data_IF_102527705955
#
_entry.id   IF_102527705955
#
_cell.length_a   1.000
_cell.length_b   1.000
_cell.length_c   1.000
_cell.angle_alpha   90.00
_cell.angle_beta   90.00
_cell.angle_gamma   90.00
#
_symmetry.space_group_name_H-M   'P 1'
#
loop_
_entity.id
_entity.type
_entity.pdbx_description
1 polymer ?
2 non-polymer ?
3 water ?
#
# COMPACT_ATOMS: atom_id res chain seq x y z
N UNK A 1 23.71 -8.43 8.16
CA UNK A 1 23.10 -9.80 8.06
C UNK A 1 22.07 -9.84 6.95
N UNK A 2 21.03 -9.02 7.10
CA UNK A 2 19.94 -8.95 6.14
C UNK A 2 20.38 -8.35 4.81
N UNK A 3 20.03 -9.02 3.72
CA UNK A 3 20.35 -8.54 2.38
C UNK A 3 19.04 -8.04 1.78
N UNK A 4 19.10 -6.93 1.03
CA UNK A 4 17.92 -6.36 0.41
C UNK A 4 18.08 -6.27 -1.10
N UNK A 5 17.05 -6.63 -1.84
CA UNK A 5 17.09 -6.59 -3.29
C UNK A 5 15.87 -5.92 -3.92
N UNK A 6 16.09 -4.78 -4.58
CA UNK A 6 14.98 -4.08 -5.23
C UNK A 6 14.65 -4.76 -6.55
N UNK A 7 13.40 -4.60 -6.97
CA UNK A 7 12.91 -5.18 -8.21
C UNK A 7 11.74 -4.34 -8.71
N UNK A 8 11.46 -4.41 -10.01
CA UNK A 8 10.34 -3.68 -10.57
C UNK A 8 10.64 -2.41 -11.34
N UNK A 9 11.89 -1.96 -11.30
CA UNK A 9 12.25 -0.75 -12.00
C UNK A 9 12.13 -0.88 -13.51
N UNK A 10 11.95 0.25 -14.19
CA UNK A 10 11.83 0.22 -15.63
C UNK A 10 11.37 1.54 -16.20
N UNK A 11 11.01 1.52 -17.48
CA UNK A 11 10.55 2.70 -18.16
C UNK A 11 9.03 2.81 -18.10
N UNK A 12 8.55 3.98 -17.72
CA UNK A 12 7.13 4.24 -17.64
C UNK A 12 6.82 5.63 -18.22
N UNK A 13 5.65 5.75 -18.84
CA UNK A 13 5.25 7.01 -19.43
C UNK A 13 4.73 7.95 -18.36
N UNK A 14 4.98 9.26 -18.51
CA UNK A 14 4.52 10.24 -17.53
C UNK A 14 3.02 10.13 -17.31
N UNK A 15 2.60 10.23 -16.05
CA UNK A 15 1.20 10.10 -15.73
C UNK A 15 0.87 8.66 -15.35
N UNK A 16 1.79 7.75 -15.67
CA UNK A 16 1.57 6.34 -15.38
C UNK A 16 1.82 5.94 -13.93
N UNK A 17 1.72 4.64 -13.67
CA UNK A 17 1.92 4.09 -12.33
C UNK A 17 2.96 2.99 -12.40
N UNK A 18 3.47 2.59 -11.23
CA UNK A 18 4.46 1.54 -11.17
C UNK A 18 4.63 1.08 -9.72
N UNK A 19 4.83 -0.22 -9.53
CA UNK A 19 5.05 -0.76 -8.20
C UNK A 19 6.44 -1.34 -8.12
N UNK A 20 7.16 -0.99 -7.05
CA UNK A 20 8.51 -1.51 -6.82
C UNK A 20 8.45 -2.45 -5.63
N UNK A 21 9.28 -3.49 -5.63
CA UNK A 21 9.31 -4.42 -4.52
C UNK A 21 10.73 -4.53 -4.00
N UNK A 22 10.86 -5.00 -2.77
CA UNK A 22 12.15 -5.16 -2.13
C UNK A 22 12.13 -6.40 -1.25
N UNK A 23 12.85 -7.43 -1.68
CA UNK A 23 12.91 -8.68 -0.94
C UNK A 23 14.08 -8.69 0.03
N UNK A 24 13.81 -9.08 1.27
CA UNK A 24 14.85 -9.16 2.29
C UNK A 24 15.17 -10.62 2.54
N UNK A 25 16.45 -10.93 2.77
CA UNK A 25 16.88 -12.29 3.04
C UNK A 25 17.97 -12.28 4.11
N UNK A 26 18.15 -13.41 4.78
CA UNK A 26 19.14 -13.48 5.82
C UNK A 26 18.53 -13.10 7.15
N UNK A 27 19.29 -13.28 8.23
CA UNK A 27 18.79 -12.94 9.55
C UNK A 27 17.46 -13.59 9.92
N UNK A 28 17.32 -14.89 9.65
CA UNK A 28 16.09 -15.59 9.94
C UNK A 28 15.66 -15.54 11.41
N UNK A 29 16.63 -15.43 12.32
CA UNK A 29 16.32 -15.39 13.75
C UNK A 29 15.60 -14.09 14.14
N UNK A 30 15.50 -13.19 13.30
CA UNK A 30 15.03 -11.81 13.41
C UNK A 30 13.64 -11.69 12.78
N UNK A 31 12.60 -11.22 13.57
CA UNK A 31 11.24 -11.09 13.04
C UNK A 31 11.23 -9.95 12.04
N UNK A 32 10.80 -10.24 10.81
CA UNK A 32 10.76 -9.21 9.78
C UNK A 32 10.01 -7.97 10.26
N UNK A 33 8.89 -8.19 10.94
CA UNK A 33 8.07 -7.10 11.44
C UNK A 33 8.78 -6.14 12.39
N UNK A 34 9.90 -6.55 12.98
CA UNK A 34 10.63 -5.67 13.90
C UNK A 34 11.47 -4.64 13.14
N UNK A 35 11.58 -4.81 11.83
CA UNK A 35 12.34 -3.86 11.02
C UNK A 35 11.44 -2.73 10.54
N UNK A 36 11.94 -1.50 10.63
CA UNK A 36 11.22 -0.33 10.10
C UNK A 36 11.80 -0.32 8.69
N UNK A 37 11.00 0.04 7.70
CA UNK A 37 11.47 0.04 6.32
C UNK A 37 11.33 1.41 5.64
N UNK A 38 12.10 1.61 4.57
CA UNK A 38 12.03 2.87 3.87
C UNK A 38 12.48 2.82 2.42
N UNK A 39 11.96 3.76 1.65
CA UNK A 39 12.32 3.91 0.25
C UNK A 39 12.98 5.26 0.08
N UNK A 40 14.12 5.26 -0.61
CA UNK A 40 14.87 6.47 -0.90
C UNK A 40 15.11 6.50 -2.41
N UNK A 41 15.55 7.63 -2.91
CA UNK A 41 15.85 7.73 -4.32
C UNK A 41 16.90 8.80 -4.56
N UNK A 42 17.58 8.68 -5.69
CA UNK A 42 18.59 9.64 -6.08
C UNK A 42 18.40 9.91 -7.55
N UNK A 43 17.89 11.09 -7.87
CA UNK A 43 17.67 11.44 -9.26
C UNK A 43 19.00 11.89 -9.82
N UNK A 44 19.18 11.79 -11.14
CA UNK A 44 20.46 12.24 -11.70
C UNK A 44 20.68 13.70 -11.32
N UNK A 45 21.90 14.04 -10.93
CA UNK A 45 22.20 15.41 -10.56
C UNK A 45 21.75 15.82 -9.16
N UNK A 46 21.16 14.90 -8.40
CA UNK A 46 20.70 15.23 -7.05
C UNK A 46 21.25 14.28 -6.00
N UNK A 47 20.95 14.59 -4.73
CA UNK A 47 21.39 13.74 -3.63
C UNK A 47 20.36 12.69 -3.28
N UNK A 48 20.76 11.77 -2.41
CA UNK A 48 19.87 10.71 -1.95
C UNK A 48 18.79 11.32 -1.06
N UNK A 49 17.53 11.11 -1.41
CA UNK A 49 16.43 11.67 -0.62
C UNK A 49 15.45 10.61 -0.14
N UNK A 50 14.83 10.86 1.02
CA UNK A 50 13.85 9.94 1.57
C UNK A 50 12.59 10.06 0.73
N UNK A 51 11.95 8.92 0.46
CA UNK A 51 10.72 8.93 -0.33
C UNK A 51 9.51 8.55 0.52
N UNK A 52 9.63 7.45 1.25
CA UNK A 52 8.55 6.98 2.13
C UNK A 52 9.13 6.02 3.15
N UNK A 53 8.43 5.87 4.27
CA UNK A 53 8.90 4.98 5.31
C UNK A 53 7.76 4.47 6.17
N UNK A 54 7.96 3.30 6.75
CA UNK A 54 6.95 2.71 7.60
C UNK A 54 7.65 2.17 8.84
N UNK A 55 7.18 2.63 9.93
CA UNK A 55 7.84 2.30 11.19
C UNK A 55 7.28 1.02 11.80
N UNK A 56 8.19 0.31 12.39
CA UNK A 56 7.85 -0.88 13.13
C UNK A 56 7.18 -0.34 14.36
N UNK A 57 6.27 -1.08 14.93
CA UNK A 57 5.57 -0.63 16.17
C UNK A 57 4.58 0.48 15.83
N UNK A 58 3.60 -0.13 15.30
CA UNK A 58 2.44 0.68 15.00
C UNK A 58 2.19 0.86 13.51
N UNK A 59 3.24 0.67 12.71
CA UNK A 59 3.12 0.79 11.27
C UNK A 59 2.80 2.18 10.76
N UNK A 60 3.26 3.21 11.47
CA UNK A 60 3.01 4.59 11.02
C UNK A 60 3.85 4.89 9.77
N UNK A 61 3.24 5.57 8.80
CA UNK A 61 3.93 5.91 7.57
C UNK A 61 4.24 7.39 7.41
N UNK A 62 5.31 7.67 6.67
CA UNK A 62 5.77 9.03 6.43
C UNK A 62 6.11 9.14 4.95
N UNK A 63 5.84 10.30 4.35
CA UNK A 63 6.13 10.50 2.94
C UNK A 63 6.81 11.82 2.64
N UNK A 64 7.56 11.87 1.55
CA UNK A 64 8.24 13.10 1.14
C UNK A 64 7.17 14.06 0.59
N UNK A 65 7.46 15.35 0.66
CA UNK A 65 6.49 16.35 0.21
C UNK A 65 5.93 16.14 -1.19
N UNK A 66 6.80 15.83 -2.14
CA UNK A 66 6.38 15.64 -3.53
C UNK A 66 5.72 14.32 -3.91
N UNK A 67 5.58 13.40 -2.96
CA UNK A 67 4.97 12.12 -3.28
C UNK A 67 3.76 11.79 -2.39
N UNK A 68 3.56 12.60 -1.36
CA UNK A 68 2.44 12.39 -0.46
C UNK A 68 1.13 12.44 -1.25
N UNK A 69 0.29 11.42 -1.07
CA UNK A 69 -0.97 11.37 -1.79
C UNK A 69 -0.85 10.70 -3.14
N UNK A 70 0.38 10.48 -3.61
CA UNK A 70 0.65 9.84 -4.90
C UNK A 70 1.24 8.43 -4.75
N UNK A 71 2.09 8.26 -3.75
CA UNK A 71 2.76 6.99 -3.48
C UNK A 71 2.26 6.35 -2.19
N UNK A 72 2.36 5.02 -2.13
CA UNK A 72 1.97 4.28 -0.94
C UNK A 72 2.98 3.22 -0.62
N UNK A 73 3.51 3.25 0.61
CA UNK A 73 4.46 2.25 1.04
C UNK A 73 3.67 1.17 1.77
N UNK A 74 4.03 -0.10 1.56
CA UNK A 74 3.35 -1.21 2.21
C UNK A 74 4.32 -2.36 2.37
N UNK A 75 3.91 -3.38 3.13
CA UNK A 75 4.77 -4.53 3.35
C UNK A 75 4.00 -5.82 3.44
N UNK A 76 4.62 -6.90 3.00
CA UNK A 76 4.02 -8.23 3.09
C UNK A 76 5.02 -8.98 3.96
N UNK A 77 4.75 -9.02 5.27
CA UNK A 77 5.66 -9.69 6.19
C UNK A 77 5.89 -11.18 5.95
N UNK A 78 4.85 -11.88 5.49
CA UNK A 78 5.00 -13.31 5.23
C UNK A 78 6.02 -13.53 4.12
N UNK A 79 6.21 -12.51 3.28
CA UNK A 79 7.16 -12.58 2.18
C UNK A 79 8.43 -11.78 2.43
N UNK A 80 8.53 -11.17 3.60
CA UNK A 80 9.70 -10.36 3.94
C UNK A 80 9.94 -9.35 2.81
N UNK A 81 8.84 -8.86 2.23
CA UNK A 81 8.94 -7.92 1.12
C UNK A 81 8.31 -6.56 1.39
N UNK A 82 8.99 -5.53 0.91
CA UNK A 82 8.58 -4.12 1.03
C UNK A 82 8.15 -3.66 -0.36
N UNK A 83 7.06 -2.94 -0.45
CA UNK A 83 6.57 -2.46 -1.74
C UNK A 83 6.38 -0.94 -1.73
N UNK A 84 6.31 -0.39 -2.93
CA UNK A 84 5.97 1.04 -3.08
C UNK A 84 5.22 1.20 -4.36
N UNK A 85 4.03 1.70 -4.17
CA UNK A 85 3.09 1.96 -5.25
C UNK A 85 3.23 3.41 -5.64
N UNK A 86 3.43 3.65 -6.93
CA UNK A 86 3.59 5.00 -7.43
C UNK A 86 2.51 5.35 -8.45
N UNK A 87 1.97 6.56 -8.36
CA UNK A 87 0.94 7.03 -9.28
C UNK A 87 1.28 8.43 -9.79
N UNK A 88 0.66 8.82 -10.90
CA UNK A 88 0.89 10.14 -11.49
C UNK A 88 2.37 10.46 -11.56
N UNK A 89 3.16 9.53 -12.07
CA UNK A 89 4.60 9.72 -12.18
C UNK A 89 4.96 10.87 -13.12
N UNK A 90 5.97 11.63 -12.72
CA UNK A 90 6.45 12.76 -13.50
C UNK A 90 7.93 12.59 -13.81
N UNK A 91 8.44 13.40 -14.73
CA UNK A 91 9.84 13.33 -15.11
C UNK A 91 10.75 13.46 -13.89
N UNK A 92 10.31 14.25 -12.91
CA UNK A 92 11.11 14.45 -11.71
C UNK A 92 11.24 13.17 -10.89
N UNK A 93 10.40 12.18 -11.16
CA UNK A 93 10.45 10.92 -10.42
C UNK A 93 11.51 9.97 -10.95
N UNK A 94 12.10 10.32 -12.10
CA UNK A 94 13.14 9.50 -12.69
C UNK A 94 14.29 9.43 -11.69
N UNK A 95 14.75 8.21 -11.38
CA UNK A 95 15.83 8.03 -10.42
C UNK A 95 16.03 6.57 -10.06
N UNK A 96 17.11 6.30 -9.34
CA UNK A 96 17.36 4.95 -8.87
C UNK A 96 16.73 4.95 -7.47
N UNK A 97 15.83 4.00 -7.24
CA UNK A 97 15.13 3.88 -5.95
C UNK A 97 15.79 2.81 -5.08
N UNK A 98 16.08 3.16 -3.83
CA UNK A 98 16.71 2.23 -2.91
C UNK A 98 15.83 1.91 -1.72
N UNK A 99 15.74 0.63 -1.35
CA UNK A 99 14.97 0.27 -0.15
C UNK A 99 16.01 0.17 0.96
N UNK A 100 15.57 0.40 2.19
CA UNK A 100 16.44 0.34 3.34
C UNK A 100 15.65 -0.22 4.52
N UNK A 101 16.37 -0.75 5.51
CA UNK A 101 15.73 -1.33 6.68
C UNK A 101 16.61 -1.10 7.91
N UNK A 102 15.98 -1.14 9.08
CA UNK A 102 16.70 -0.96 10.33
C UNK A 102 15.87 -1.51 11.46
N UNK A 103 16.56 -2.02 12.48
CA UNK A 103 15.87 -2.56 13.64
C UNK A 103 15.88 -1.41 14.63
N UNK A 104 14.87 -0.56 14.47
CA UNK A 104 14.72 0.62 15.32
C UNK A 104 13.54 1.37 14.74
N UNK A 105 13.22 2.54 15.28
CA UNK A 105 12.08 3.25 14.74
C UNK A 105 12.32 4.75 14.67
N UNK A 106 11.37 5.43 14.03
CA UNK A 106 11.41 6.87 13.83
C UNK A 106 9.98 7.41 13.97
N UNK A 107 9.84 8.72 14.17
CA UNK A 107 8.53 9.33 14.33
C UNK A 107 8.29 10.50 13.39
N UNK A 108 9.03 10.53 12.30
CA UNK A 108 8.92 11.56 11.26
C UNK A 108 9.63 10.97 10.05
N UNK A 109 9.46 11.58 8.88
CA UNK A 109 10.15 11.05 7.71
C UNK A 109 11.63 10.94 8.08
N UNK A 110 12.18 9.72 8.13
CA UNK A 110 13.59 9.49 8.47
C UNK A 110 14.58 9.83 7.35
N UNK A 111 15.80 10.24 7.72
CA UNK A 111 16.82 10.55 6.71
C UNK A 111 17.59 9.24 6.48
N UNK A 112 18.49 9.25 5.52
CA UNK A 112 19.28 8.07 5.21
C UNK A 112 20.12 7.58 6.39
N UNK A 113 20.45 8.49 7.30
CA UNK A 113 21.25 8.14 8.46
C UNK A 113 20.54 7.15 9.39
N UNK A 114 19.22 7.09 9.32
CA UNK A 114 18.44 6.19 10.18
C UNK A 114 18.49 4.72 9.78
N UNK A 115 18.96 4.42 8.57
CA UNK A 115 18.97 3.05 8.09
C UNK A 115 20.30 2.31 8.00
N UNK A 116 20.29 1.08 8.50
CA UNK A 116 21.46 0.21 8.52
C UNK A 116 21.64 -0.64 7.26
N UNK A 117 20.56 -1.28 6.80
CA UNK A 117 20.65 -2.13 5.62
C UNK A 117 20.12 -1.43 4.37
N UNK A 118 20.84 -1.60 3.27
CA UNK A 118 20.47 -0.98 2.01
C UNK A 118 20.55 -1.94 0.82
N UNK A 119 19.68 -1.71 -0.15
CA UNK A 119 19.66 -2.52 -1.35
C UNK A 119 20.63 -1.93 -2.36
N UNK A 120 20.72 -2.50 -3.55
CA UNK A 120 21.61 -2.00 -4.58
C UNK A 120 20.92 -0.96 -5.45
N UNK A 121 19.59 -0.89 -5.34
CA UNK A 121 18.83 0.08 -6.11
C UNK A 121 18.24 -0.45 -7.41
N UNK A 122 17.15 0.18 -7.85
CA UNK A 122 16.47 -0.17 -9.10
C UNK A 122 16.16 1.13 -9.84
N UNK A 123 16.42 1.17 -11.14
CA UNK A 123 16.18 2.37 -11.93
C UNK A 123 14.76 2.54 -12.48
N UNK A 124 14.20 3.71 -12.24
CA UNK A 124 12.87 4.04 -12.76
C UNK A 124 13.06 5.25 -13.65
N UNK A 125 12.73 5.08 -14.92
CA UNK A 125 12.87 6.15 -15.90
C UNK A 125 11.51 6.58 -16.40
N UNK A 126 11.12 7.82 -16.09
CA UNK A 126 9.83 8.34 -16.50
C UNK A 126 9.92 9.18 -17.77
N UNK A 127 9.54 8.58 -18.89
CA UNK A 127 9.56 9.26 -20.19
C UNK A 127 8.56 8.56 -21.13
N UNK B 1 -23.29 2.50 -13.05
CA UNK B 1 -22.45 2.58 -14.30
C UNK B 1 -21.07 1.94 -14.09
N UNK B 2 -20.61 1.92 -12.84
CA UNK B 2 -19.29 1.35 -12.52
C UNK B 2 -19.38 -0.08 -11.98
N UNK B 3 -18.51 -0.94 -12.49
CA UNK B 3 -18.46 -2.34 -12.07
C UNK B 3 -17.19 -2.55 -11.24
N UNK B 4 -17.32 -3.20 -10.09
CA UNK B 4 -16.19 -3.48 -9.20
C UNK B 4 -16.08 -4.98 -8.96
N UNK B 5 -14.88 -5.54 -9.09
CA UNK B 5 -14.68 -6.97 -8.88
C UNK B 5 -13.49 -7.29 -7.99
N UNK B 6 -13.75 -7.88 -6.83
CA UNK B 6 -12.69 -8.24 -5.90
C UNK B 6 -12.06 -9.57 -6.30
N UNK B 7 -10.84 -9.79 -5.84
CA UNK B 7 -10.12 -11.04 -6.09
C UNK B 7 -9.01 -11.15 -5.06
N UNK B 8 -8.49 -12.35 -4.88
CA UNK B 8 -7.41 -12.56 -3.92
C UNK B 8 -7.81 -13.23 -2.62
N UNK B 9 -9.11 -13.36 -2.37
CA UNK B 9 -9.56 -13.99 -1.15
C UNK B 9 -9.15 -15.45 -1.05
N UNK B 10 -8.89 -15.92 0.16
CA UNK B 10 -8.50 -17.31 0.31
C UNK B 10 -8.23 -17.69 1.76
N UNK B 11 -7.70 -18.89 1.94
CA UNK B 11 -7.38 -19.39 3.27
C UNK B 11 -5.99 -18.92 3.66
N UNK B 12 -5.87 -18.39 4.87
CA UNK B 12 -4.58 -17.91 5.36
C UNK B 12 -4.41 -18.27 6.84
N UNK B 13 -3.20 -18.70 7.20
CA UNK B 13 -2.91 -19.08 8.57
C UNK B 13 -2.82 -17.84 9.46
N UNK B 14 -3.32 -17.93 10.71
CA UNK B 14 -3.23 -16.76 11.58
C UNK B 14 -1.79 -16.27 11.66
N UNK B 15 -1.62 -14.96 11.61
CA UNK B 15 -0.29 -14.37 11.64
C UNK B 15 0.23 -14.19 10.23
N UNK B 16 -0.48 -14.78 9.27
CA UNK B 16 -0.08 -14.69 7.88
C UNK B 16 -0.41 -13.37 7.21
N UNK B 17 -0.19 -13.31 5.90
CA UNK B 17 -0.47 -12.10 5.13
C UNK B 17 -1.29 -12.45 3.90
N UNK B 18 -1.89 -11.44 3.28
CA UNK B 18 -2.68 -11.64 2.07
C UNK B 18 -2.99 -10.30 1.42
N UNK B 19 -3.01 -10.28 0.11
CA UNK B 19 -3.35 -9.05 -0.61
C UNK B 19 -4.61 -9.28 -1.44
N UNK B 20 -5.49 -8.33 -1.36
CA UNK B 20 -6.76 -8.35 -2.09
C UNK B 20 -6.73 -7.25 -3.14
N UNK B 21 -7.38 -7.47 -4.25
CA UNK B 21 -7.45 -6.46 -5.29
C UNK B 21 -8.92 -6.23 -5.67
N UNK B 22 -9.16 -5.12 -6.35
CA UNK B 22 -10.50 -4.75 -6.80
C UNK B 22 -10.35 -3.94 -8.07
N UNK B 23 -10.75 -4.53 -9.19
CA UNK B 23 -10.65 -3.86 -10.48
C UNK B 23 -11.97 -3.19 -10.86
N UNK B 24 -11.86 -1.96 -11.34
CA UNK B 24 -13.02 -1.18 -11.73
C UNK B 24 -13.09 -0.98 -13.24
N UNK B 25 -14.32 -0.96 -13.76
CA UNK B 25 -14.56 -0.74 -15.18
C UNK B 25 -15.87 0.03 -15.30
N UNK B 26 -16.04 0.74 -16.42
CA UNK B 26 -17.26 1.50 -16.60
C UNK B 26 -17.15 2.93 -16.11
N UNK B 27 -18.10 3.77 -16.50
CA UNK B 27 -18.08 5.15 -16.09
C UNK B 27 -16.79 5.84 -16.52
N UNK B 28 -16.22 5.37 -17.63
CA UNK B 28 -14.95 5.88 -18.16
C UNK B 28 -14.95 7.34 -18.61
N UNK B 29 -16.11 8.00 -18.60
CA UNK B 29 -16.11 9.41 -18.99
C UNK B 29 -15.50 10.19 -17.83
N UNK B 30 -15.26 9.50 -16.72
CA UNK B 30 -14.66 10.13 -15.54
C UNK B 30 -13.35 9.42 -15.21
N UNK B 31 -12.36 10.15 -14.73
CA UNK B 31 -11.08 9.56 -14.39
C UNK B 31 -11.15 8.74 -13.10
N UNK B 32 -10.49 7.60 -13.10
CA UNK B 32 -10.47 6.72 -11.95
C UNK B 32 -9.99 7.48 -10.72
N UNK B 33 -9.07 8.43 -10.92
CA UNK B 33 -8.54 9.19 -9.80
C UNK B 33 -9.58 10.05 -9.08
N UNK B 34 -10.69 10.35 -9.75
CA UNK B 34 -11.73 11.18 -9.13
C UNK B 34 -12.58 10.39 -8.14
N UNK B 35 -12.38 9.08 -8.10
CA UNK B 35 -13.12 8.21 -7.19
C UNK B 35 -12.39 7.99 -5.87
N UNK B 36 -13.13 8.04 -4.77
CA UNK B 36 -12.59 7.76 -3.45
C UNK B 36 -12.96 6.28 -3.33
N UNK B 37 -12.13 5.49 -2.66
CA UNK B 37 -12.39 4.06 -2.54
C UNK B 37 -12.31 3.58 -1.10
N UNK B 38 -12.89 2.41 -0.85
CA UNK B 38 -12.85 1.84 0.48
C UNK B 38 -13.02 0.34 0.49
N UNK B 39 -12.59 -0.27 1.58
CA UNK B 39 -12.73 -1.69 1.78
C UNK B 39 -13.59 -1.88 3.03
N UNK B 40 -14.54 -2.79 2.92
CA UNK B 40 -15.43 -3.12 4.04
C UNK B 40 -15.38 -4.62 4.18
N UNK B 41 -15.88 -5.14 5.29
CA UNK B 41 -15.90 -6.58 5.49
C UNK B 41 -17.06 -6.96 6.38
N UNK B 42 -17.56 -8.17 6.19
CA UNK B 42 -18.66 -8.67 6.99
C UNK B 42 -18.34 -10.08 7.43
N UNK B 43 -18.08 -10.23 8.72
CA UNK B 43 -17.79 -11.54 9.29
C UNK B 43 -19.13 -12.23 9.42
N UNK B 44 -19.13 -13.58 9.41
CA UNK B 44 -20.37 -14.36 9.52
C UNK B 44 -21.26 -14.01 10.72
N UNK B 45 -22.49 -13.63 10.42
CA UNK B 45 -23.44 -13.28 11.47
C UNK B 45 -23.29 -11.89 12.05
N UNK B 46 -22.34 -11.12 11.53
CA UNK B 46 -22.10 -9.77 12.04
C UNK B 46 -22.52 -8.69 11.05
N UNK B 47 -22.19 -7.45 11.37
CA UNK B 47 -22.55 -6.33 10.50
C UNK B 47 -21.43 -5.89 9.58
N UNK B 48 -21.77 -5.06 8.60
CA UNK B 48 -20.78 -4.54 7.65
C UNK B 48 -19.85 -3.59 8.38
N UNK B 49 -18.55 -3.82 8.26
CA UNK B 49 -17.55 -3.00 8.94
C UNK B 49 -16.57 -2.31 7.99
N UNK B 50 -16.37 -1.01 8.18
CA UNK B 50 -15.43 -0.26 7.36
C UNK B 50 -14.02 -0.67 7.80
N UNK B 51 -13.17 -1.03 6.84
CA UNK B 51 -11.80 -1.46 7.14
C UNK B 51 -10.76 -0.39 6.82
N UNK B 52 -10.81 0.15 5.61
CA UNK B 52 -9.88 1.18 5.18
C UNK B 52 -10.49 1.94 4.02
N UNK B 53 -10.06 3.19 3.84
CA UNK B 53 -10.56 4.02 2.77
C UNK B 53 -9.51 5.03 2.35
N UNK B 54 -9.61 5.50 1.11
CA UNK B 54 -8.67 6.48 0.60
C UNK B 54 -9.45 7.54 -0.17
N UNK B 55 -9.32 8.78 0.26
CA UNK B 55 -10.01 9.90 -0.37
C UNK B 55 -9.33 10.33 -1.67
N UNK B 56 -10.15 10.61 -2.68
CA UNK B 56 -9.64 11.02 -3.98
C UNK B 56 -8.74 12.25 -3.95
N UNK B 57 -9.07 13.23 -3.13
CA UNK B 57 -8.26 14.45 -3.05
C UNK B 57 -7.18 14.34 -1.98
N UNK B 58 -5.92 14.42 -2.40
CA UNK B 58 -4.82 14.34 -1.46
C UNK B 58 -4.46 12.92 -1.09
N UNK B 59 -5.29 11.97 -1.53
CA UNK B 59 -5.03 10.57 -1.23
C UNK B 59 -5.06 10.24 0.26
N UNK B 60 -5.75 11.06 1.05
CA UNK B 60 -5.83 10.82 2.49
C UNK B 60 -6.45 9.45 2.78
N UNK B 61 -5.82 8.71 3.69
CA UNK B 61 -6.31 7.37 4.05
C UNK B 61 -6.84 7.29 5.48
N UNK B 62 -7.73 6.35 5.70
CA UNK B 62 -8.35 6.13 7.02
C UNK B 62 -8.47 4.63 7.28
N UNK B 63 -8.18 4.24 8.49
CA UNK B 63 -8.26 2.81 8.88
C UNK B 63 -8.97 2.62 10.21
N UNK B 64 -9.58 1.45 10.35
CA UNK B 64 -10.25 1.08 11.60
C UNK B 64 -9.12 0.83 12.60
N UNK B 65 -9.35 1.15 13.84
CA UNK B 65 -8.31 0.99 14.87
C UNK B 65 -7.80 -0.46 14.95
N UNK B 66 -8.67 -1.41 14.64
CA UNK B 66 -8.31 -2.83 14.75
C UNK B 66 -7.39 -3.33 13.61
N UNK B 67 -7.20 -2.53 12.57
CA UNK B 67 -6.32 -2.95 11.46
C UNK B 67 -5.23 -1.91 11.22
N UNK B 68 -5.40 -0.74 11.80
CA UNK B 68 -4.42 0.33 11.66
C UNK B 68 -3.04 -0.24 12.00
N UNK B 69 -2.11 -0.04 11.09
CA UNK B 69 -0.72 -0.50 11.30
C UNK B 69 -0.49 -1.96 10.85
N UNK B 70 -1.58 -2.64 10.48
CA UNK B 70 -1.51 -4.03 10.01
C UNK B 70 -1.92 -4.15 8.55
N UNK B 71 -2.85 -3.29 8.15
CA UNK B 71 -3.38 -3.26 6.76
C UNK B 71 -3.00 -1.96 6.07
N UNK B 72 -2.82 -2.05 4.76
CA UNK B 72 -2.50 -0.88 3.95
C UNK B 72 -3.36 -0.85 2.70
N UNK B 73 -4.00 0.27 2.49
CA UNK B 73 -4.85 0.45 1.30
C UNK B 73 -4.05 1.28 0.29
N UNK B 74 -4.10 0.85 -0.96
CA UNK B 74 -3.39 1.54 -2.05
C UNK B 74 -4.17 1.42 -3.35
N UNK B 75 -3.69 2.12 -4.35
CA UNK B 75 -4.34 2.11 -5.66
C UNK B 75 -3.35 2.31 -6.80
N UNK B 76 -3.67 1.66 -7.89
CA UNK B 76 -2.92 1.75 -9.14
C UNK B 76 -3.88 2.34 -10.13
N UNK B 77 -3.81 3.63 -10.30
CA UNK B 77 -4.74 4.33 -11.19
C UNK B 77 -4.59 3.88 -12.64
N UNK B 78 -3.39 3.52 -13.07
CA UNK B 78 -3.19 3.09 -14.46
C UNK B 78 -4.00 1.81 -14.75
N UNK B 79 -4.20 1.01 -13.71
CA UNK B 79 -4.96 -0.25 -13.85
C UNK B 79 -6.38 -0.15 -13.29
N UNK B 80 -6.74 1.03 -12.81
CA UNK B 80 -8.07 1.25 -12.22
C UNK B 80 -8.31 0.19 -11.16
N UNK B 81 -7.27 -0.11 -10.41
CA UNK B 81 -7.36 -1.15 -9.38
C UNK B 81 -7.00 -0.63 -7.97
N UNK B 82 -7.76 -1.17 -7.02
CA UNK B 82 -7.66 -0.88 -5.58
C UNK B 82 -7.10 -2.12 -4.89
N UNK B 83 -6.19 -1.89 -3.96
CA UNK B 83 -5.55 -3.00 -3.24
C UNK B 83 -5.71 -2.88 -1.72
N UNK B 84 -5.58 -4.02 -1.09
CA UNK B 84 -5.62 -4.15 0.36
C UNK B 84 -4.59 -5.18 0.78
N UNK B 85 -3.55 -4.69 1.41
CA UNK B 85 -2.47 -5.57 1.91
C UNK B 85 -2.76 -5.84 3.37
N UNK B 86 -2.75 -7.10 3.74
CA UNK B 86 -3.05 -7.48 5.12
C UNK B 86 -1.87 -8.25 5.73
N UNK B 87 -1.63 -7.97 7.01
CA UNK B 87 -0.55 -8.62 7.77
C UNK B 87 -1.05 -9.05 9.15
N UNK B 88 -0.29 -9.98 9.72
CA UNK B 88 -0.57 -10.56 11.05
C UNK B 88 -2.07 -10.77 11.23
N UNK B 89 -2.65 -11.51 10.30
CA UNK B 89 -4.08 -11.82 10.31
C UNK B 89 -4.44 -12.67 11.52
N UNK B 90 -5.67 -12.51 11.97
CA UNK B 90 -6.22 -13.26 13.11
C UNK B 90 -7.59 -13.78 12.72
N UNK B 91 -8.05 -14.82 13.42
CA UNK B 91 -9.35 -15.40 13.15
C UNK B 91 -10.38 -14.26 13.08
N UNK B 92 -10.05 -13.26 13.86
CA UNK B 92 -10.83 -12.03 14.02
C UNK B 92 -11.09 -11.34 12.66
N UNK B 93 -10.20 -11.57 11.71
CA UNK B 93 -10.29 -10.93 10.38
C UNK B 93 -11.05 -11.76 9.33
N UNK B 94 -11.48 -12.95 9.69
CA UNK B 94 -12.23 -13.79 8.73
C UNK B 94 -13.52 -13.07 8.36
N UNK B 95 -13.79 -13.01 7.06
CA UNK B 95 -15.00 -12.33 6.58
C UNK B 95 -14.98 -12.17 5.06
N UNK B 96 -16.07 -11.67 4.55
CA UNK B 96 -16.20 -11.38 3.13
C UNK B 96 -15.81 -9.92 2.98
N UNK B 97 -14.79 -9.68 2.18
CA UNK B 97 -14.30 -8.30 1.97
C UNK B 97 -14.91 -7.72 0.70
N UNK B 98 -15.36 -6.49 0.84
CA UNK B 98 -15.99 -5.75 -0.27
C UNK B 98 -15.30 -4.43 -0.54
N UNK B 99 -15.13 -4.11 -1.80
CA UNK B 99 -14.56 -2.81 -2.18
C UNK B 99 -15.74 -1.95 -2.57
N UNK B 100 -15.57 -0.66 -2.45
CA UNK B 100 -16.64 0.30 -2.78
C UNK B 100 -16.00 1.54 -3.38
N UNK B 101 -16.78 2.27 -4.16
CA UNK B 101 -16.28 3.49 -4.82
C UNK B 101 -17.37 4.57 -4.88
N UNK B 102 -16.93 5.79 -5.07
CA UNK B 102 -17.83 6.93 -5.15
C UNK B 102 -17.07 8.20 -5.52
N UNK B 103 -17.71 9.02 -6.32
CA UNK B 103 -17.14 10.30 -6.72
C UNK B 103 -17.57 11.32 -5.68
N UNK B 104 -16.93 11.26 -4.55
CA UNK B 104 -17.21 12.15 -3.42
C UNK B 104 -16.15 11.93 -2.39
N UNK B 105 -16.37 12.35 -1.17
CA UNK B 105 -15.34 12.12 -0.16
C UNK B 105 -15.93 11.99 1.24
N UNK B 106 -15.01 11.89 2.15
CA UNK B 106 -15.26 11.73 3.57
C UNK B 106 -14.04 12.28 4.28
N UNK B 107 -14.17 12.60 5.60
CA UNK B 107 -12.95 13.13 6.24
C UNK B 107 -12.64 12.35 7.55
N UNK B 108 -13.10 11.12 7.54
CA UNK B 108 -12.90 10.11 8.60
C UNK B 108 -13.23 8.78 8.01
N UNK B 109 -12.98 7.73 8.76
CA UNK B 109 -13.31 6.40 8.26
C UNK B 109 -14.77 6.40 7.87
N UNK B 110 -15.09 6.30 6.58
CA UNK B 110 -16.46 6.39 6.04
C UNK B 110 -17.47 5.31 6.38
N UNK B 111 -18.73 5.71 6.37
CA UNK B 111 -19.85 4.82 6.59
C UNK B 111 -20.12 4.19 5.23
N UNK B 112 -20.76 3.03 5.21
CA UNK B 112 -21.06 2.36 3.95
C UNK B 112 -21.96 3.23 3.07
N UNK B 113 -22.71 4.13 3.69
CA UNK B 113 -23.61 5.00 2.94
C UNK B 113 -22.87 6.06 2.14
N UNK B 114 -21.59 6.26 2.45
CA UNK B 114 -20.76 7.24 1.75
C UNK B 114 -20.41 6.79 0.33
N UNK B 115 -20.64 5.52 0.04
CA UNK B 115 -20.31 4.96 -1.27
C UNK B 115 -21.53 4.57 -2.07
N UNK B 116 -21.39 4.51 -3.39
CA UNK B 116 -22.52 4.11 -4.22
C UNK B 116 -22.25 2.84 -5.02
N UNK B 117 -21.00 2.59 -5.39
CA UNK B 117 -20.66 1.38 -6.15
C UNK B 117 -20.03 0.32 -5.24
N UNK B 118 -20.45 -0.94 -5.43
CA UNK B 118 -19.94 -2.04 -4.62
C UNK B 118 -19.60 -3.30 -5.39
N UNK B 119 -18.60 -4.02 -4.90
CA UNK B 119 -18.21 -5.28 -5.53
C UNK B 119 -19.05 -6.39 -4.95
N UNK B 120 -18.86 -7.62 -5.43
CA UNK B 120 -19.63 -8.76 -4.94
C UNK B 120 -18.97 -9.39 -3.72
N UNK B 121 -17.74 -8.97 -3.43
CA UNK B 121 -17.03 -9.49 -2.28
C UNK B 121 -16.15 -10.69 -2.55
N UNK B 122 -15.19 -10.92 -1.66
CA UNK B 122 -14.28 -12.05 -1.79
C UNK B 122 -14.02 -12.51 -0.36
N UNK B 123 -14.07 -13.82 -0.16
CA UNK B 123 -13.91 -14.42 1.14
C UNK B 123 -12.48 -14.63 1.64
N UNK B 124 -12.21 -14.16 2.85
CA UNK B 124 -10.91 -14.34 3.48
C UNK B 124 -11.14 -15.20 4.72
N UNK B 125 -10.47 -16.35 4.77
CA UNK B 125 -10.61 -17.25 5.90
C UNK B 125 -9.30 -17.39 6.63
N UNK B 126 -9.29 -17.03 7.91
CA UNK B 126 -8.08 -17.13 8.71
C UNK B 126 -8.25 -18.21 9.79
N UNK B 127 -7.58 -19.34 9.61
CA UNK B 127 -7.65 -20.43 10.59
C UNK B 127 -6.46 -21.37 10.45
X LIG C 1 -0.92 4.93 4.23
X LIG C 1 -2.20 5.53 3.85
X LIG C 1 -1.08 3.48 4.38
X LIG C 1 -0.45 5.51 5.49
X LIG C 1 0.04 5.23 3.16
#
# INVERSE_FOLDING_TARGET
QVQLVESGGGLVQPGGSLRLSCAASGGSEYSYSTFSLGWFRQAPGQGLEAVAAIASMGGLTYYADSVKGRFTISRDNSKNTLYLQMNSLRAEDTAVYYCAAVRGYFMRLPSSHNFRYWGQGTLVTVSSRGRHHHHHH
QVQLVESGGGLVQPGGSLRLSCAASGGSEYSYSTFSLGWFRQAPGQGLEAVAAIASMGGLTYYADSVKGRFTISRDNSKNTLYLQMNSLRAEDTAVYYCAAVRGYFMRLPSSHNFRYWGQGTLVTVSSRGRHHHHHH
SO4 S O1 O2 O3 O4
#
